data_IF_311679584243
#
_entry.id   IF_311679584243
#
_cell.length_a   1.000
_cell.length_b   1.000
_cell.length_c   1.000
_cell.angle_alpha   90.00
_cell.angle_beta   90.00
_cell.angle_gamma   90.00
#
_symmetry.space_group_name_H-M   'P 1'
#
loop_
_entity.id
_entity.type
_entity.pdbx_description
1 polymer ?
#
# COMPACT_ATOMS: atom_id res chain seq x y z
N UNK A 1 -3.83 12.61 9.68
CA UNK A 1 -3.22 12.05 8.52
C UNK A 1 -3.97 12.15 6.81
N UNK A 2 -5.61 11.76 7.63
CA UNK A 2 -6.52 11.71 6.37
C UNK A 2 -6.18 12.75 5.77
N UNK A 3 -6.55 13.90 6.31
CA UNK A 3 -6.70 15.30 4.98
C UNK A 3 -4.94 15.35 4.59
N UNK A 4 -4.18 14.40 4.55
CA UNK A 4 -3.23 14.14 3.59
C UNK A 4 -2.86 13.49 2.39
N UNK A 5 -4.52 12.55 2.75
CA UNK A 5 -4.62 11.96 1.91
C UNK A 5 -5.62 12.43 0.18
N UNK A 6 -5.88 13.40 0.57
CA UNK A 6 -7.21 14.08 -0.24
C UNK A 6 -8.04 13.52 0.09
N UNK A 7 -9.30 13.88 -1.40
CA UNK A 7 -10.18 13.71 -0.98
C UNK A 7 -10.73 13.20 -2.70
N UNK A 8 -12.67 12.42 -2.56
CA UNK A 8 -13.03 12.06 -3.37
C UNK A 8 -12.73 13.14 -4.71
N UNK A 9 -12.28 14.69 -4.79
CA UNK A 9 -13.03 15.68 -5.66
C UNK A 9 -11.94 16.52 -5.63
N UNK A 10 -10.52 15.95 -4.50
CA UNK A 10 -9.03 16.44 -4.50
C UNK A 10 -7.79 15.67 -4.15
N UNK A 11 -8.20 14.22 -5.02
CA UNK A 11 -7.41 12.79 -4.69
C UNK A 11 -5.71 13.22 -4.74
N UNK A 12 -5.28 12.44 -4.02
CA UNK A 12 -3.52 12.43 -3.90
C UNK A 12 -2.84 11.77 -5.20
N UNK A 13 -1.97 12.41 -5.69
CA UNK A 13 -1.78 11.64 -7.31
C UNK A 13 -0.19 11.49 -6.47
N UNK A 14 -0.17 10.38 -7.01
CA UNK A 14 1.19 9.70 -6.37
C UNK A 14 1.79 8.35 -8.00
N UNK A 15 2.76 8.49 -7.80
CA UNK A 15 3.77 7.18 -8.88
C UNK A 15 4.01 6.09 -8.43
N UNK A 16 3.96 4.74 -9.07
CA UNK A 16 4.36 4.14 -8.52
C UNK A 16 6.12 3.72 -8.47
N UNK A 17 6.60 3.13 -7.03
CA UNK A 17 8.05 3.24 -6.76
C UNK A 17 8.76 3.50 -8.18
N UNK A 18 8.86 2.69 -9.68
CA UNK A 18 9.46 2.89 -10.67
C UNK A 18 9.23 4.84 -11.14
N UNK A 19 8.78 4.79 -10.66
CA UNK A 19 7.86 6.30 -10.70
C UNK A 19 7.36 6.01 -12.68
N UNK A 20 7.17 5.20 -12.89
CA UNK A 20 6.56 4.90 -14.45
C UNK A 20 5.15 5.41 -14.66
N UNK A 21 4.57 4.73 -13.70
CA UNK A 21 2.87 5.36 -14.02
C UNK A 21 2.22 6.17 -12.61
N UNK A 22 1.26 6.84 -13.07
CA UNK A 22 0.73 7.94 -11.94
C UNK A 22 -0.53 6.79 -11.87
N UNK A 23 -1.31 7.42 -10.69
CA UNK A 23 -2.19 6.57 -9.85
C UNK A 23 -2.90 7.89 -8.67
N UNK A 24 -3.92 7.38 -8.39
CA UNK A 24 -4.63 8.43 -7.55
C UNK A 24 -4.75 7.71 -6.08
N UNK A 25 -5.13 8.65 -4.99
CA UNK A 25 -5.07 8.33 -3.53
C UNK A 25 -6.32 9.18 -2.99
N UNK A 26 -7.60 8.28 -2.53
CA UNK A 26 -8.09 9.42 -1.22
C UNK A 26 -8.77 8.28 -0.53
N UNK A 27 -8.91 8.91 0.67
CA UNK A 27 -9.86 8.38 2.15
C UNK A 27 -11.28 8.55 1.40
N UNK A 28 -11.79 7.44 2.44
CA UNK A 28 -13.21 7.65 2.33
C UNK A 28 -13.83 6.50 3.03
N UNK A 29 -15.10 6.16 3.26
CA UNK A 29 -15.71 5.88 3.96
C UNK A 29 -16.34 4.78 3.01
N UNK A 30 -16.58 3.20 3.39
CA UNK A 30 -17.59 2.02 2.54
C UNK A 30 -18.24 1.18 3.74
N UNK A 31 -19.50 1.21 3.99
CA UNK A 31 -20.15 0.61 4.64
C UNK A 31 -19.64 0.66 5.94
N UNK A 32 -19.25 1.81 6.43
CA UNK A 32 -18.84 2.26 7.75
C UNK A 32 -17.39 2.11 8.14
N UNK A 33 -16.81 1.71 7.10
CA UNK A 33 -15.33 1.19 7.40
C UNK A 33 -14.69 2.26 6.72
N UNK A 34 -13.45 2.81 7.10
CA UNK A 34 -12.52 3.72 6.65
C UNK A 34 -11.75 3.01 5.11
N UNK A 35 -11.60 3.73 4.19
CA UNK A 35 -10.80 2.54 2.94
C UNK A 35 -10.13 3.77 2.73
N UNK A 36 -8.71 3.03 1.79
CA UNK A 36 -8.25 4.48 0.78
C UNK A 36 -8.53 3.72 -0.21
N UNK A 37 -9.16 4.74 -1.17
CA UNK A 37 -9.53 4.59 -2.80
C UNK A 37 -8.55 4.66 -3.64
N UNK A 38 -7.52 3.89 -4.07
CA UNK A 38 -6.98 3.60 -5.02
C UNK A 38 -7.48 3.62 -6.80
N UNK A 39 -7.16 4.78 -7.32
CA UNK A 39 -7.69 4.82 -8.89
C UNK A 39 -6.36 4.44 -9.64
N UNK A 40 -6.36 3.74 -10.62
CA UNK A 40 -4.89 3.31 -11.32
C UNK A 40 -5.86 3.57 -12.71
N UNK A 41 -6.02 3.94 -13.16
CA UNK A 41 -6.62 4.41 -14.95
C UNK A 41 -8.60 4.28 -14.27
N UNK A 42 -9.36 3.30 -14.89
CA UNK A 42 -10.52 3.21 -14.62
C UNK A 42 -10.46 1.92 -13.34
N UNK A 43 -9.34 1.27 -13.01
CA UNK A 43 -9.88 0.54 -12.09
C UNK A 43 -9.83 1.40 -10.76
N UNK A 44 -10.94 0.87 -9.97
CA UNK A 44 -11.06 1.52 -9.09
C UNK A 44 -10.28 -0.05 -7.72
N UNK A 45 -9.36 0.51 -7.13
CA UNK A 45 -8.83 -0.84 -5.69
C UNK A 45 -9.21 -0.43 -4.52
N UNK A 46 -9.67 -1.03 -3.44
CA UNK A 46 -9.56 -0.74 -1.78
C UNK A 46 -9.05 -1.36 -1.03
N UNK A 47 -8.72 -0.72 -0.43
CA UNK A 47 -7.82 -0.92 0.69
C UNK A 47 -8.05 -0.66 2.07
N UNK A 48 -7.87 -1.56 3.44
CA UNK A 48 -8.48 -1.24 4.88
C UNK A 48 -7.24 0.31 5.08
N UNK A 49 -7.71 0.74 4.99
CA UNK A 49 -7.17 1.88 6.26
C UNK A 49 -6.16 1.79 7.26
N UNK A 50 -6.32 0.81 7.93
CA UNK A 50 -5.61 0.13 9.47
C UNK A 50 -4.31 -0.44 8.29
N UNK A 51 -3.70 -0.33 7.07
CA UNK A 51 -2.93 -0.60 6.65
C UNK A 51 -1.45 0.23 6.77
N UNK A 52 -1.75 1.39 6.98
CA UNK A 52 -1.14 2.31 7.20
C UNK A 52 -0.11 2.55 8.30
N UNK A 53 -0.99 1.95 9.68
CA UNK A 53 -0.77 2.09 10.84
C UNK A 53 0.36 0.92 10.93
N UNK A 54 -0.41 -0.22 10.35
CA UNK A 54 0.46 -1.94 10.42
C UNK A 54 1.39 -1.89 10.03
N UNK A 55 1.60 -1.55 8.62
CA UNK A 55 2.91 -1.49 7.91
C UNK A 55 3.87 -0.78 8.46
N UNK A 56 3.36 0.63 9.29
CA UNK A 56 4.70 1.57 9.72
C UNK A 56 5.00 0.66 10.88
N UNK A 57 4.21 -0.17 11.64
CA UNK A 57 4.77 -0.40 12.99
C UNK A 57 5.50 -2.10 12.23
N UNK A 58 5.42 -2.52 11.43
CA UNK A 58 6.14 -3.78 10.69
C UNK A 58 7.39 -3.27 10.37
N UNK A 59 7.64 -1.85 9.73
CA UNK A 59 8.52 -1.44 9.32
C UNK A 59 9.53 -0.99 10.31
N UNK A 60 8.84 -0.38 11.62
CA UNK A 60 9.45 0.17 12.59
C UNK A 60 10.35 -1.35 13.43
N UNK A 61 9.67 -2.23 13.53
CA UNK A 61 9.61 -3.80 14.39
C UNK A 61 10.90 -3.96 13.44
N UNK A 62 10.89 -3.84 12.03
CA UNK A 62 11.62 -4.84 11.63
C UNK A 62 13.59 -4.12 11.43
N UNK A 63 13.73 -3.05 11.13
CA UNK A 63 14.62 -1.72 11.06
C UNK A 63 15.56 -1.89 10.64
N UNK A 64 15.13 -2.22 9.18
CA UNK A 64 15.82 -1.61 7.64
C UNK A 64 14.93 -1.58 6.73
N UNK A 65 16.07 -1.92 5.87
CA UNK A 65 15.20 -1.83 4.29
C UNK A 65 14.21 -3.21 3.94
N UNK A 66 13.30 -3.71 3.52
CA UNK A 66 12.40 -4.36 3.37
C UNK A 66 12.05 -4.25 1.64
N UNK A 67 12.38 -5.94 0.65
CA UNK A 67 11.59 -5.39 -0.36
C UNK A 67 10.21 -5.21 -0.60
N UNK A 68 9.74 -4.91 -0.96
CA UNK A 68 7.99 -4.28 -1.86
C UNK A 68 7.99 -5.31 -2.51
N UNK A 69 7.90 -6.18 -3.24
CA UNK A 69 7.58 -7.18 -3.75
C UNK A 69 6.01 -7.20 -4.18
N UNK A 70 6.08 -6.75 -5.74
CA UNK A 70 5.01 -6.23 -6.10
C UNK A 70 3.98 -7.59 -7.15
N UNK A 71 2.78 -8.13 -6.88
CA UNK A 71 2.18 -9.61 -7.48
C UNK A 71 0.59 -9.06 -7.30
N UNK A 72 -0.32 -9.21 -8.35
CA UNK A 72 -1.59 -9.41 -8.28
C UNK A 72 -2.22 -10.45 -7.66
N UNK A 73 -3.20 -10.55 -7.46
CA UNK A 73 -3.75 -10.82 -6.51
C UNK A 73 -4.12 -12.65 -6.86
N UNK A 74 -3.93 -12.95 -8.46
CA UNK A 74 -3.51 -14.11 -9.08
C UNK A 74 -2.55 -14.88 -8.64
N UNK A 75 -1.03 -14.44 -8.49
CA UNK A 75 0.41 -14.83 -8.65
C UNK A 75 0.35 -14.81 -6.93
N UNK A 76 1.28 -15.32 -6.72
CA UNK A 76 1.87 -15.32 -5.22
C UNK A 76 2.94 -14.77 -4.99
N UNK A 77 2.84 -14.31 -4.10
CA UNK A 77 4.14 -13.00 -3.71
C UNK A 77 5.50 -14.10 -2.83
N UNK A 78 6.31 -13.02 -3.24
CA UNK A 78 7.95 -13.64 -2.72
C UNK A 78 7.79 -13.74 -1.38
N UNK A 79 8.09 -14.21 -0.65
CA UNK A 79 8.50 -14.52 1.01
C UNK A 79 9.14 -13.20 1.49
N UNK A 80 8.89 -12.43 2.71
CA UNK A 80 9.77 -11.77 3.25
C UNK A 80 9.70 -10.15 2.40
N UNK A 81 8.10 -10.26 1.60
CA UNK A 81 8.43 -9.07 0.79
C UNK A 81 7.24 -8.29 1.76
N UNK A 82 7.04 -7.25 1.42
CA UNK A 82 5.12 -5.96 1.61
C UNK A 82 4.45 -6.32 1.34
N UNK A 83 4.50 -7.17 -0.08
CA UNK A 83 3.23 -7.58 -0.66
C UNK A 83 3.34 -9.16 -0.09
N UNK A 84 3.58 -10.10 0.40
CA UNK A 84 3.54 -10.96 1.20
C UNK A 84 2.96 -10.78 2.40
N UNK A 85 3.57 -9.90 3.33
CA UNK A 85 3.46 -9.24 4.71
C UNK A 85 1.82 -9.06 4.21
N UNK A 86 1.48 -8.25 3.52
CA UNK A 86 -0.21 -7.34 3.35
C UNK A 86 -1.11 -8.57 2.79
N UNK A 87 -0.71 -9.72 2.51
CA UNK A 87 -1.40 -10.87 2.01
C UNK A 87 -1.98 -12.25 3.81
N UNK A 88 -0.58 -11.67 4.34
CA UNK A 88 -0.31 -12.97 4.98
C UNK A 88 -0.93 -12.87 6.94
N UNK A 89 -1.84 -14.15 7.21
CA UNK A 89 -2.45 -14.24 7.85
C UNK A 89 -1.99 -14.21 9.03
N UNK A 90 -0.81 -13.61 9.82
CA UNK A 90 0.04 -12.96 10.59
C UNK A 90 0.46 -11.64 10.80
N UNK A 91 -0.53 -11.24 9.17
CA UNK A 91 -0.44 -9.59 9.76
C UNK A 91 -1.58 -9.20 10.82
N UNK A 92 -1.44 -7.83 10.99
CA UNK A 92 -2.70 -7.41 12.35
C UNK A 92 -4.10 -7.92 11.63
N UNK A 93 -4.76 -7.67 10.55
CA UNK A 93 -5.89 -7.64 10.27
C UNK A 93 -6.00 -9.68 9.94
N UNK A 94 -4.99 -10.42 9.54
CA UNK A 94 -5.37 -11.69 9.77
C UNK A 94 -5.37 -11.88 7.79
N UNK A 95 -4.79 -11.57 7.25
CA UNK A 95 -4.62 -11.48 5.47
C UNK A 95 -4.27 -10.29 4.66
N UNK A 96 -5.63 -10.21 3.91
CA UNK A 96 -5.37 -9.58 2.66
C UNK A 96 -5.94 -7.96 3.18
N UNK A 97 -5.45 -6.68 2.93
CA UNK A 97 -6.21 -5.34 2.81
C UNK A 97 -6.86 -4.96 2.28
N UNK A 98 -7.29 -6.04 1.25
CA UNK A 98 -9.19 -5.80 0.71
C UNK A 98 -10.22 -5.97 1.30
N UNK A 99 -11.24 -5.37 0.94
CA UNK A 99 -12.05 -5.35 1.52
C UNK A 99 -13.23 -7.20 1.89
N UNK A 100 -12.15 -8.12 0.55
CA UNK A 100 -12.58 -9.33 0.38
C UNK A 100 -11.44 -9.93 0.17
N UNK A 101 -11.29 -11.17 1.13
CA UNK A 101 -10.36 -12.06 1.16
C UNK A 101 -9.88 -12.73 -0.59
N UNK A 102 -8.66 -12.46 -0.97
CA UNK A 102 -8.12 -12.82 -1.78
C UNK A 102 -8.11 -11.88 -2.97
N UNK A 103 -8.63 -10.33 -2.16
CA UNK A 103 -8.42 -9.06 -3.07
C UNK A 103 -7.72 -8.09 -2.45
N UNK A 104 -7.12 -7.23 -3.89
CA UNK A 104 -6.32 -6.60 -3.48
C UNK A 104 -4.81 -6.72 -3.41
N UNK A 105 -4.53 -7.61 -4.44
CA UNK A 105 -2.69 -7.44 -4.55
C UNK A 105 -2.34 -6.06 -4.83
N UNK A 106 -1.17 -5.83 -5.10
CA UNK A 106 -0.25 -5.28 -5.66
C UNK A 106 -0.40 -4.06 -4.48
N UNK A 107 -0.32 -4.78 -3.24
CA UNK A 107 -0.25 -3.74 -1.90
C UNK A 107 1.23 -3.12 -1.96
N UNK A 108 2.35 -3.70 -2.18
CA UNK A 108 3.65 -3.59 -2.43
C UNK A 108 4.00 -2.23 -3.28
N UNK A 109 3.15 -2.28 -4.42
CA UNK A 109 3.12 -0.90 -5.40
C UNK A 109 2.17 0.21 -5.21
N UNK A 110 1.46 -0.04 -4.82
CA UNK A 110 0.39 1.19 -4.60
C UNK A 110 0.52 1.62 -2.86
N UNK A 111 0.56 1.50 -1.81
CA UNK A 111 1.01 1.66 -0.50
C UNK A 111 2.15 2.47 -0.28
N UNK A 112 3.20 1.87 -0.88
CA UNK A 112 4.41 2.42 -0.50
C UNK A 112 4.51 3.48 -0.91
N UNK A 113 4.40 4.38 -1.86
CA UNK A 113 4.55 5.10 -2.45
C UNK A 113 4.04 6.40 -1.49
N UNK A 114 2.17 6.27 -1.11
CA UNK A 114 1.18 6.73 -0.21
C UNK A 114 2.18 7.36 1.34
N UNK A 115 3.01 6.04 1.74
CA UNK A 115 3.74 6.16 2.96
C UNK A 115 5.07 7.18 3.21
N UNK A 116 4.90 7.11 1.84
CA UNK A 116 6.66 7.85 1.46
C UNK A 116 5.89 9.63 1.54
N UNK A 117 4.79 9.70 0.79
CA UNK A 117 4.36 10.75 0.68
C UNK A 117 3.79 11.21 2.15
N UNK A 118 3.03 10.62 3.01
CA UNK A 118 2.98 10.68 4.25
C UNK A 118 4.26 10.90 5.41
N UNK A 119 5.50 10.89 4.97
CA UNK A 119 6.74 10.95 5.90
C UNK A 119 6.86 9.93 6.33
N UNK A 120 6.38 8.73 6.52
CA UNK A 120 6.03 7.56 7.04
C UNK A 120 7.56 6.76 6.90
N UNK A 121 7.57 6.89 5.41
CA UNK A 121 9.03 5.83 5.25
C UNK A 121 9.24 6.12 3.82
N UNK A 122 10.69 5.80 3.76
CA UNK A 122 11.69 5.83 2.65
C UNK A 122 11.48 4.77 1.84
N UNK A 123 11.74 5.26 0.12
CA UNK A 123 10.86 3.85 -0.79
C UNK A 123 11.99 4.03 -1.74
N UNK A 124 12.86 3.49 -1.97
CA UNK A 124 13.66 3.82 -3.69
C UNK A 124 13.10 3.37 -4.75
N UNK A 125 13.45 4.02 -5.64
CA UNK A 125 12.51 4.76 -6.83
C UNK A 125 13.77 3.81 -8.29
N UNK A 126 14.24 2.43 -8.14
CA UNK A 126 14.60 2.23 -8.75
C UNK A 126 13.89 1.66 -10.11
N UNK A 127 14.35 1.02 -11.44
CA UNK A 127 13.46 0.45 -12.19
C UNK A 127 12.71 -1.07 -11.90
N UNK A 128 13.88 -1.64 -11.21
CA UNK A 128 13.30 -2.57 -10.24
C UNK A 128 13.90 -2.84 -8.74
N UNK A 129 13.35 -4.12 -8.23
CA UNK A 129 13.51 -4.05 -6.89
C UNK A 129 13.74 -3.33 -5.96
N UNK A 130 12.14 -2.52 -5.80
CA UNK A 130 12.57 -1.07 -5.07
C UNK A 130 12.11 -1.72 -3.44
N UNK A 131 12.60 -0.81 -2.96
CA UNK A 131 12.82 -1.70 -1.16
C UNK A 131 11.94 -0.43 -0.18
N UNK A 132 11.71 -0.27 0.89
CA UNK A 132 11.17 0.82 1.74
C UNK A 132 11.71 0.18 3.10
N UNK A 133 11.79 1.39 4.24
CA UNK A 133 12.12 1.10 5.49
C UNK A 133 11.38 2.38 5.67
N UNK A 134 10.92 2.18 7.54
CA UNK A 134 10.34 3.49 8.44
C UNK A 134 10.96 4.68 8.55
N UNK A 135 10.48 5.52 8.48
CA UNK A 135 10.95 6.73 9.03
C UNK A 135 11.10 7.08 10.36
#
# INVERSE_FOLDING_TARGET
MKDMIGTKNTPLVLKTPPLSSEYTMHADIKDGKEVLVCTVGKTVLLYDYHCLADLHAMLKAHGDWIELGSADEQKPAKDGTVEAWGRSEKNPVGGWYGLKKGLRGRFGMYIPPLMEALGLAEVTHDAKGNKMRAT
#
